data_IF_242382514054
#
_entry.id   IF_242382514054
#
_cell.length_a   1.000
_cell.length_b   1.000
_cell.length_c   1.000
_cell.angle_alpha   90.00
_cell.angle_beta   90.00
_cell.angle_gamma   90.00
#
_symmetry.space_group_name_H-M   'P 1'
#
loop_
_entity.id
_entity.type
_entity.pdbx_description
1 polymer ?
#
# COMPACT_ATOMS: atom_id res chain seq x y z
N UNK A 1 -41.89 -91.07 12.22
CA UNK A 1 -41.68 -91.00 13.79
C UNK A 1 -42.12 -89.16 14.30
N UNK A 2 -42.89 -89.20 15.18
CA UNK A 2 -43.44 -88.11 15.19
C UNK A 2 -41.98 -86.79 15.91
N UNK A 3 -42.06 -85.75 14.73
CA UNK A 3 -41.04 -84.62 15.17
C UNK A 3 -41.19 -84.18 16.90
N UNK A 4 -40.68 -83.85 17.83
CA UNK A 4 -41.52 -83.72 19.46
C UNK A 4 -41.34 -81.65 18.89
N UNK A 5 -42.16 -81.56 19.57
CA UNK A 5 -43.27 -80.32 19.74
C UNK A 5 -41.75 -79.48 19.83
N UNK A 6 -40.55 -79.66 20.75
CA UNK A 6 -39.52 -78.91 20.65
C UNK A 6 -38.89 -78.63 19.25
N UNK A 7 -38.35 -79.48 18.83
CA UNK A 7 -38.03 -79.82 16.85
C UNK A 7 -38.48 -79.05 16.05
N UNK A 8 -39.55 -79.14 16.39
CA UNK A 8 -41.16 -78.81 15.37
C UNK A 8 -40.87 -76.82 15.49
N UNK A 9 -40.28 -76.27 16.78
CA UNK A 9 -40.08 -75.12 17.41
C UNK A 9 -38.85 -74.74 16.90
N UNK A 10 -38.16 -75.53 17.12
CA UNK A 10 -36.46 -75.21 16.50
C UNK A 10 -36.28 -74.45 15.12
N UNK A 11 -36.99 -75.67 14.50
CA UNK A 11 -37.05 -76.01 13.29
C UNK A 11 -38.22 -74.32 12.39
N UNK A 12 -39.21 -73.96 13.46
CA UNK A 12 -39.99 -73.04 12.45
C UNK A 12 -38.79 -72.05 12.98
N UNK A 13 -38.64 -71.81 14.25
CA UNK A 13 -38.06 -70.80 14.76
C UNK A 13 -36.65 -70.51 13.55
N UNK A 14 -35.84 -71.18 13.07
CA UNK A 14 -34.90 -71.30 12.18
C UNK A 14 -34.89 -70.44 10.99
N UNK A 15 -36.33 -71.42 10.56
CA UNK A 15 -36.55 -70.52 8.68
C UNK A 15 -37.17 -69.62 8.91
N UNK A 16 -37.90 -68.57 9.89
CA UNK A 16 -38.55 -67.71 10.70
C UNK A 16 -37.33 -67.00 10.77
N UNK A 17 -36.71 -67.16 11.09
CA UNK A 17 -34.97 -66.09 11.76
C UNK A 17 -34.11 -65.73 10.23
N UNK A 18 -34.63 -66.54 9.23
CA UNK A 18 -33.75 -66.32 8.38
C UNK A 18 -34.34 -64.84 7.08
N UNK A 19 -35.47 -64.80 7.76
CA UNK A 19 -36.49 -63.61 6.99
C UNK A 19 -36.39 -62.24 7.96
N UNK A 20 -36.87 -63.11 8.97
CA UNK A 20 -37.38 -61.83 10.77
C UNK A 20 -37.43 -62.27 11.57
N UNK A 21 -37.49 -61.12 13.17
CA UNK A 21 -37.13 -61.93 13.95
C UNK A 21 -38.82 -63.06 14.89
N UNK A 22 -38.24 -64.32 14.85
CA UNK A 22 -39.35 -64.60 14.99
C UNK A 22 -40.37 -64.75 16.38
N UNK A 23 -41.42 -64.46 16.44
CA UNK A 23 -42.36 -64.37 17.65
C UNK A 23 -42.93 -65.67 18.00
N UNK A 24 -43.47 -65.63 19.43
CA UNK A 24 -44.43 -66.64 19.75
C UNK A 24 -45.59 -66.95 18.98
N UNK A 25 -46.34 -66.22 18.30
CA UNK A 25 -46.99 -66.56 17.89
C UNK A 25 -47.16 -66.93 16.48
N UNK A 26 -46.14 -66.41 15.57
CA UNK A 26 -45.31 -66.97 14.28
C UNK A 26 -45.11 -68.16 14.45
N UNK A 27 -44.49 -68.28 15.72
CA UNK A 27 -43.91 -70.14 15.49
C UNK A 27 -44.65 -71.10 16.13
N UNK A 28 -45.85 -70.24 16.50
CA UNK A 28 -46.69 -71.76 17.36
C UNK A 28 -48.01 -71.92 15.92
N UNK A 29 -47.80 -70.91 15.03
CA UNK A 29 -48.36 -70.94 13.99
C UNK A 29 -48.05 -72.36 12.54
N UNK A 30 -46.54 -71.47 12.59
CA UNK A 30 -45.86 -72.65 11.58
C UNK A 30 -45.57 -73.89 12.27
N UNK A 31 -45.25 -74.21 13.47
CA UNK A 31 -44.71 -75.61 14.34
C UNK A 31 -46.13 -76.54 14.83
N UNK A 32 -47.61 -75.58 15.04
CA UNK A 32 -48.36 -76.17 15.17
C UNK A 32 -48.57 -76.58 16.62
N UNK A 33 -47.80 -75.62 17.25
CA UNK A 33 -48.12 -76.62 18.95
C UNK A 33 -48.71 -75.55 20.05
N UNK A 34 -48.77 -76.25 21.05
CA UNK A 34 -49.25 -75.38 22.06
C UNK A 34 -48.64 -73.99 22.46
N UNK A 35 -49.40 -72.82 22.81
CA UNK A 35 -48.87 -71.50 23.09
C UNK A 35 -47.44 -71.83 24.20
N UNK A 36 -47.88 -72.70 25.03
CA UNK A 36 -46.93 -72.91 26.01
C UNK A 36 -45.59 -73.76 25.88
N UNK A 37 -45.84 -74.54 24.59
CA UNK A 37 -44.47 -74.78 24.18
C UNK A 37 -43.61 -74.06 23.29
N UNK A 38 -44.82 -72.96 22.07
CA UNK A 38 -43.85 -72.64 21.64
C UNK A 38 -43.18 -71.05 22.24
N UNK A 39 -43.91 -70.43 23.68
CA UNK A 39 -43.21 -69.42 24.28
C UNK A 39 -41.92 -70.17 24.89
N UNK A 40 -41.96 -71.28 25.82
CA UNK A 40 -40.75 -72.12 26.24
C UNK A 40 -39.71 -72.48 25.37
N UNK A 41 -39.93 -72.89 24.39
CA UNK A 41 -38.70 -73.41 23.07
C UNK A 41 -38.36 -72.59 22.71
N UNK A 42 -39.08 -71.72 21.95
CA UNK A 42 -38.57 -70.21 21.51
C UNK A 42 -37.24 -69.51 21.90
N UNK A 43 -37.89 -69.94 23.63
CA UNK A 43 -37.09 -69.02 24.58
C UNK A 43 -35.57 -69.84 24.73
N UNK A 44 -35.74 -70.94 24.90
CA UNK A 44 -34.67 -71.69 24.79
C UNK A 44 -33.88 -71.79 23.63
N UNK A 45 -34.50 -71.71 22.05
CA UNK A 45 -33.83 -71.73 20.68
C UNK A 45 -33.34 -70.57 20.88
N UNK A 46 -33.58 -69.05 21.21
CA UNK A 46 -33.09 -67.79 21.66
C UNK A 46 -31.34 -67.60 21.82
N UNK A 47 -31.82 -68.61 23.12
CA UNK A 47 -30.51 -68.50 24.26
C UNK A 47 -29.76 -69.06 23.70
N UNK A 48 -29.84 -70.52 22.60
CA UNK A 48 -29.13 -71.30 22.50
C UNK A 48 -28.01 -70.83 20.81
N UNK A 49 -29.04 -69.80 20.53
CA UNK A 49 -28.65 -69.28 19.08
C UNK A 49 -27.62 -67.95 19.47
N UNK A 50 -28.04 -67.18 20.51
CA UNK A 50 -27.09 -66.39 21.15
C UNK A 50 -26.05 -67.05 21.73
N UNK A 51 -25.61 -67.69 22.64
CA UNK A 51 -24.88 -68.41 23.07
C UNK A 51 -23.56 -69.30 21.41
N UNK A 52 -24.31 -70.03 20.29
CA UNK A 52 -23.70 -69.64 19.61
C UNK A 52 -23.06 -68.68 18.92
N UNK A 53 -23.32 -67.71 18.71
CA UNK A 53 -23.22 -66.25 18.30
C UNK A 53 -21.84 -65.44 19.09
N UNK A 54 -21.43 -66.30 20.03
CA UNK A 54 -20.07 -65.88 20.73
C UNK A 54 -18.83 -66.60 20.60
N UNK A 55 -18.54 -67.59 19.89
CA UNK A 55 -17.65 -68.16 19.71
C UNK A 55 -16.93 -67.90 18.50
N UNK A 56 -16.52 -66.68 18.69
CA UNK A 56 -15.28 -66.08 17.55
C UNK A 56 -13.65 -66.46 18.34
N UNK A 57 -13.37 -67.62 17.77
CA UNK A 57 -11.72 -67.81 18.49
C UNK A 57 -10.87 -66.49 17.90
N UNK A 58 -10.15 -66.47 19.42
CA UNK A 58 -9.36 -65.38 19.77
C UNK A 58 -8.11 -65.37 18.74
N UNK A 59 -7.72 -64.19 18.08
CA UNK A 59 -6.90 -64.18 17.38
C UNK A 59 -5.42 -64.72 17.63
N UNK A 60 -4.83 -65.20 17.04
CA UNK A 60 -3.30 -66.17 17.76
C UNK A 60 -2.58 -64.99 18.65
N UNK A 61 -1.88 -64.83 19.12
CA UNK A 61 -1.03 -63.92 19.93
C UNK A 61 0.43 -63.55 18.65
N UNK A 62 1.16 -64.31 17.84
CA UNK A 62 1.69 -64.09 17.22
C UNK A 62 1.20 -63.04 16.43
N UNK A 63 0.19 -63.20 15.89
CA UNK A 63 -0.76 -62.09 14.72
C UNK A 63 -0.93 -60.85 15.61
N UNK A 64 -1.14 -60.58 16.68
CA UNK A 64 -0.99 -59.41 17.86
C UNK A 64 0.30 -58.72 17.99
N UNK A 65 1.20 -59.20 17.85
CA UNK A 65 2.89 -59.29 18.57
C UNK A 65 3.18 -58.76 16.86
N UNK A 66 3.17 -59.17 15.86
CA UNK A 66 3.43 -58.63 14.67
C UNK A 66 2.84 -57.55 14.33
N UNK A 67 1.21 -58.02 14.53
CA UNK A 67 0.50 -55.94 14.22
C UNK A 67 1.10 -54.96 15.07
N UNK A 68 1.34 -55.51 16.30
CA UNK A 68 2.01 -54.36 17.42
C UNK A 68 3.29 -54.15 17.20
N UNK A 69 4.40 -54.55 16.33
CA UNK A 69 5.13 -54.47 15.77
C UNK A 69 5.47 -53.46 14.45
N UNK A 70 5.11 -53.64 13.97
CA UNK A 70 4.08 -53.07 12.52
C UNK A 70 3.62 -51.85 12.83
N UNK A 71 2.61 -51.75 13.63
CA UNK A 71 2.04 -50.65 14.22
C UNK A 71 3.04 -49.86 14.89
N UNK A 72 4.20 -50.18 15.15
CA UNK A 72 5.47 -49.30 16.21
C UNK A 72 6.24 -48.94 14.88
N UNK A 73 6.77 -49.73 13.94
CA UNK A 73 7.33 -49.34 13.34
C UNK A 73 6.80 -48.21 12.00
N UNK A 74 5.60 -48.28 11.91
CA UNK A 74 5.02 -47.36 11.08
C UNK A 74 4.85 -45.78 11.61
N UNK A 75 4.44 -45.75 12.89
CA UNK A 75 4.60 -44.69 14.05
C UNK A 75 5.46 -44.17 13.98
N UNK A 76 6.68 -44.78 14.44
CA UNK A 76 8.37 -44.46 14.44
C UNK A 76 8.58 -43.71 13.06
N UNK A 77 8.74 -44.19 12.17
CA UNK A 77 8.69 -43.69 10.76
C UNK A 77 7.93 -42.09 10.17
N UNK A 78 6.49 -42.46 10.46
CA UNK A 78 5.68 -41.35 10.48
C UNK A 78 6.12 -40.08 10.88
N UNK A 79 6.43 -40.25 12.83
CA UNK A 79 6.90 -39.29 13.63
C UNK A 79 8.35 -39.01 13.28
N UNK A 80 9.16 -39.69 12.40
CA UNK A 80 10.98 -39.42 12.09
C UNK A 80 9.94 -38.52 11.12
N UNK A 81 9.43 -38.62 10.24
CA UNK A 81 9.36 -38.23 9.22
C UNK A 81 8.71 -36.69 8.92
N UNK A 82 7.51 -36.78 10.25
CA UNK A 82 6.54 -35.37 10.69
C UNK A 82 7.50 -33.74 11.42
N UNK A 83 8.91 -34.71 11.98
CA UNK A 83 9.84 -34.14 12.78
C UNK A 83 10.49 -33.04 11.69
N UNK A 84 11.02 -34.27 10.39
CA UNK A 84 12.04 -33.50 9.97
C UNK A 84 11.45 -32.99 8.70
N UNK A 85 9.66 -32.80 8.42
CA UNK A 85 9.32 -31.97 7.75
C UNK A 85 9.19 -30.51 8.78
N UNK A 86 8.62 -30.98 9.76
CA UNK A 86 8.63 -29.45 11.31
C UNK A 86 10.02 -28.90 10.94
N UNK A 87 10.94 -29.80 11.65
CA UNK A 87 12.64 -28.84 11.30
C UNK A 87 12.51 -27.84 9.81
N UNK A 88 12.16 -28.80 9.23
CA UNK A 88 12.68 -27.85 7.43
C UNK A 88 11.47 -26.57 7.48
N UNK A 89 10.42 -26.70 7.93
CA UNK A 89 9.90 -25.76 7.45
C UNK A 89 9.83 -24.77 9.10
N UNK A 90 10.16 -24.57 10.11
CA UNK A 90 10.82 -23.90 11.03
C UNK A 90 11.89 -23.21 10.50
N UNK A 91 12.84 -23.89 9.60
CA UNK A 91 14.46 -23.01 8.92
C UNK A 91 14.10 -22.41 7.99
N UNK A 92 12.62 -22.71 6.97
CA UNK A 92 12.64 -22.27 5.59
C UNK A 92 11.90 -20.67 6.87
N UNK A 93 10.96 -20.80 7.97
CA UNK A 93 10.31 -19.34 8.38
C UNK A 93 11.67 -18.65 8.76
N UNK A 94 12.45 -19.35 9.46
CA UNK A 94 13.58 -18.34 10.16
C UNK A 94 14.04 -17.78 9.13
N UNK A 95 14.93 -18.08 8.35
CA UNK A 95 14.92 -17.26 7.14
C UNK A 95 14.27 -16.03 6.29
N UNK A 96 13.33 -16.85 5.97
CA UNK A 96 11.81 -15.62 5.35
C UNK A 96 11.72 -14.68 6.22
N UNK A 97 11.99 -15.03 7.56
CA UNK A 97 11.45 -14.07 8.70
C UNK A 97 12.94 -12.73 9.14
N UNK A 98 14.04 -13.25 8.90
CA UNK A 98 15.49 -12.74 8.18
C UNK A 98 15.39 -12.08 7.58
N UNK A 99 15.41 -12.41 6.09
CA UNK A 99 15.45 -11.76 4.70
C UNK A 99 14.41 -10.81 5.06
N UNK A 100 12.88 -11.14 5.54
CA UNK A 100 11.87 -10.01 5.53
C UNK A 100 12.32 -8.95 6.56
N UNK A 101 13.04 -9.23 7.85
CA UNK A 101 13.78 -7.87 8.84
C UNK A 101 14.65 -7.15 8.14
N UNK A 102 15.56 -7.94 7.89
CA UNK A 102 16.62 -7.31 6.92
C UNK A 102 16.16 -6.23 5.56
N UNK A 103 15.20 -6.38 4.81
CA UNK A 103 14.20 -5.95 4.11
C UNK A 103 13.56 -4.68 4.03
N UNK A 104 12.86 -4.39 5.26
CA UNK A 104 12.24 -3.97 6.16
C UNK A 104 13.27 -2.52 6.80
N UNK A 105 14.43 -3.33 6.88
CA UNK A 105 15.24 -2.80 7.60
C UNK A 105 15.64 -0.99 6.84
N UNK A 106 16.15 -1.74 5.39
CA UNK A 106 16.80 -1.53 4.74
C UNK A 106 15.58 -0.09 4.25
N UNK A 107 14.40 -0.76 3.85
CA UNK A 107 12.99 0.22 4.03
C UNK A 107 13.26 1.18 4.20
N UNK A 108 13.37 1.04 5.64
CA UNK A 108 13.10 2.01 7.08
C UNK A 108 14.25 3.25 6.55
N UNK A 109 15.32 2.63 6.47
CA UNK A 109 16.68 3.39 6.26
C UNK A 109 16.81 4.45 5.05
N UNK A 110 16.21 3.83 3.91
CA UNK A 110 15.66 5.01 2.72
C UNK A 110 14.57 5.55 3.08
N UNK A 111 13.90 5.35 3.64
CA UNK A 111 12.86 6.41 3.93
C UNK A 111 13.24 7.53 4.88
N UNK A 112 13.94 7.06 5.78
CA UNK A 112 14.57 8.02 6.94
C UNK A 112 15.63 9.39 5.86
N UNK A 113 16.25 8.34 4.95
CA UNK A 113 16.92 9.62 3.80
C UNK A 113 15.95 10.07 3.29
N UNK A 114 15.36 9.81 2.14
CA UNK A 114 14.65 10.20 1.46
C UNK A 114 13.66 11.72 2.33
N UNK A 115 13.73 10.95 3.42
CA UNK A 115 12.96 12.13 4.51
C UNK A 115 14.01 13.39 4.93
N UNK A 116 15.07 12.78 5.38
CA UNK A 116 16.13 13.95 5.46
C UNK A 116 16.67 15.03 4.13
N UNK A 117 17.08 14.20 3.07
CA UNK A 117 17.04 15.03 1.86
C UNK A 117 15.74 15.94 1.48
N UNK A 118 14.55 15.37 1.69
CA UNK A 118 13.41 16.41 1.27
C UNK A 118 13.25 17.65 2.13
N UNK A 119 13.87 17.41 3.54
CA UNK A 119 13.47 18.15 4.33
C UNK A 119 14.67 19.51 4.42
N UNK A 120 15.96 19.08 3.58
CA UNK A 120 16.87 19.62 3.32
C UNK A 120 16.64 20.90 2.12
N UNK A 121 16.01 19.91 0.65
CA UNK A 121 15.81 20.32 -0.14
C UNK A 121 14.25 21.71 -0.03
N UNK A 122 13.33 21.33 0.75
CA UNK A 122 12.57 22.20 1.35
C UNK A 122 13.18 23.57 2.36
N UNK A 123 14.10 23.79 2.87
CA UNK A 123 14.86 24.35 3.96
C UNK A 123 15.79 25.13 2.63
N UNK A 124 16.70 24.58 2.02
CA UNK A 124 17.39 25.26 0.93
C UNK A 124 16.29 26.66 0.18
N UNK A 125 14.59 25.66 -0.79
CA UNK A 125 13.90 26.15 -1.52
C UNK A 125 13.29 27.55 -0.90
N UNK A 126 12.79 27.38 0.58
CA UNK A 126 12.46 28.33 1.53
C UNK A 126 13.37 29.84 1.60
N UNK A 127 14.35 28.84 1.75
CA UNK A 127 15.52 30.36 2.39
C UNK A 127 15.63 30.93 0.88
N UNK A 128 16.00 29.97 -0.36
CA UNK A 128 16.44 30.70 -1.52
C UNK A 128 14.81 31.51 -1.93
N UNK A 129 13.41 31.19 -2.01
CA UNK A 129 12.33 32.18 -1.82
C UNK A 129 12.40 33.84 -0.86
N UNK A 130 12.94 33.57 0.02
CA UNK A 130 13.13 34.79 0.89
C UNK A 130 14.33 35.35 1.06
N UNK A 131 15.05 35.21 0.06
CA UNK A 131 16.62 35.62 -0.29
C UNK A 131 15.97 36.57 -1.73
N UNK A 132 14.90 35.89 -2.80
CA UNK A 132 15.05 36.57 -3.86
C UNK A 132 13.66 37.52 -3.67
N UNK A 133 12.64 37.61 -2.52
CA UNK A 133 11.90 38.35 -2.39
C UNK A 133 12.61 39.60 -1.59
N UNK A 134 13.72 39.41 -0.76
CA UNK A 134 14.27 40.64 -0.35
C UNK A 134 15.08 41.64 -1.55
N UNK A 135 15.23 40.61 -2.67
CA UNK A 135 15.97 40.81 -3.58
C UNK A 135 14.70 42.15 -4.84
N UNK A 136 13.87 41.23 -4.69
CA UNK A 136 12.55 41.97 -5.88
C UNK A 136 12.11 43.70 -4.98
N UNK A 137 12.08 43.23 -3.74
CA UNK A 137 11.97 44.52 -2.56
C UNK A 137 13.04 45.42 -2.61
N UNK A 138 14.31 44.98 -2.80
CA UNK A 138 15.45 45.97 -2.76
C UNK A 138 15.52 46.85 -4.37
N UNK A 139 15.41 45.44 -5.45
CA UNK A 139 15.32 46.43 -6.90
C UNK A 139 14.01 47.02 -7.08
N UNK A 140 12.77 47.07 -6.38
CA UNK A 140 11.86 48.09 -6.24
C UNK A 140 11.99 49.36 -6.15
N UNK A 141 12.94 49.27 -4.83
CA UNK A 141 12.80 50.28 -4.16
C UNK A 141 13.80 51.12 -4.97
N UNK A 142 15.27 50.33 -5.71
CA UNK A 142 15.94 50.98 -6.57
C UNK A 142 15.45 51.81 -7.53
N UNK A 143 14.32 51.15 -8.36
CA UNK A 143 13.62 51.36 -9.71
C UNK A 143 12.79 52.78 -9.40
N UNK A 144 12.38 52.63 -8.44
CA UNK A 144 11.60 53.88 -7.27
C UNK A 144 12.76 55.08 -7.44
N UNK A 145 13.32 54.85 -6.54
CA UNK A 145 14.86 56.30 -6.77
C UNK A 145 14.82 56.96 -7.66
N UNK A 146 15.41 55.91 -8.78
CA UNK A 146 16.06 55.94 -10.23
C UNK A 146 14.72 56.42 -11.18
N UNK A 147 13.39 56.26 -10.83
CA UNK A 147 12.72 57.37 -11.62
C UNK A 147 12.40 58.56 -10.90
N UNK A 148 12.36 59.02 -10.11
CA UNK A 148 12.22 60.07 -9.12
C UNK A 148 13.73 60.97 -9.27
N UNK A 149 14.85 60.23 -9.71
CA UNK A 149 16.21 61.11 -9.81
C UNK A 149 15.97 61.17 -11.31
N UNK A 150 15.57 60.56 -11.99
CA UNK A 150 15.09 61.05 -13.61
C UNK A 150 14.29 62.01 -13.83
N UNK A 151 13.11 62.20 -12.99
CA UNK A 151 12.50 63.11 -13.28
C UNK A 151 12.87 64.23 -12.92
N UNK A 152 13.59 64.33 -11.57
CA UNK A 152 14.38 65.33 -10.87
C UNK A 152 15.34 66.14 -12.30
N UNK A 153 16.00 64.92 -12.91
CA UNK A 153 17.45 65.57 -13.49
C UNK A 153 16.63 65.69 -14.84
N UNK A 154 15.87 65.54 -15.46
CA UNK A 154 14.89 66.04 -16.55
C UNK A 154 14.16 67.58 -16.31
N UNK A 155 13.69 67.88 -14.86
CA UNK A 155 13.06 68.90 -14.76
C UNK A 155 14.30 69.85 -14.84
N UNK A 156 15.11 69.83 -14.05
CA UNK A 156 16.69 70.49 -13.97
C UNK A 156 17.56 70.68 -15.54
N UNK A 157 17.42 69.57 -16.41
CA UNK A 157 17.88 69.87 -17.59
C UNK A 157 16.68 70.97 -18.34
N UNK A 158 15.28 70.78 -18.19
CA UNK A 158 14.56 72.00 -18.73
C UNK A 158 14.82 73.48 -17.97
N UNK A 159 14.90 73.65 -17.51
CA UNK A 159 15.23 74.70 -16.28
C UNK A 159 16.75 75.57 -16.89
N UNK A 160 17.65 74.61 -16.97
CA UNK A 160 19.12 74.90 -17.40
C UNK A 160 19.13 75.66 -18.93
N UNK A 161 17.86 74.86 -19.92
CA UNK A 161 17.94 74.77 -20.92
C UNK A 161 17.21 76.63 -21.10
N UNK A 162 16.02 76.49 -20.20
CA UNK A 162 15.29 77.59 -20.40
C UNK A 162 16.08 79.31 -20.21
N UNK A 163 17.15 78.91 -18.90
CA UNK A 163 17.79 80.25 -18.48
C UNK A 163 18.93 79.75 -19.58
N UNK A 164 19.78 78.85 -20.37
CA UNK A 164 20.88 79.27 -21.47
C UNK A 164 20.06 79.87 -22.67
N UNK A 165 18.65 79.66 -22.91
CA UNK A 165 18.18 80.18 -24.34
C UNK A 165 18.02 81.83 -23.73
N UNK A 166 17.61 81.93 -22.28
CA UNK A 166 17.33 83.42 -21.71
C UNK A 166 18.91 84.44 -22.05
N UNK A 167 19.88 83.69 -21.11
CA UNK A 167 21.00 84.33 -21.42
C UNK A 167 21.72 84.56 -23.02
N UNK A 168 21.09 83.34 -23.64
CA UNK A 168 21.42 83.67 -25.24
C UNK A 168 20.94 85.01 -25.47
N UNK A 169 19.36 84.66 -25.47
CA UNK A 169 18.24 86.47 -25.93
C UNK A 169 19.29 87.48 -25.05
N UNK A 170 19.88 87.76 -24.56
CA UNK A 170 20.34 88.98 -23.28
C UNK A 170 21.45 89.19 -24.44
N UNK A 171 22.25 88.49 -24.36
CA UNK A 171 23.70 88.36 -24.85
C UNK A 171 23.16 89.01 -26.58
N UNK A 172 22.66 88.50 -27.05
CA UNK A 172 22.38 88.91 -28.80
C UNK A 172 21.77 90.26 -28.56
N UNK A 173 20.61 90.75 -27.40
CA UNK A 173 20.35 91.83 -27.56
C UNK A 173 21.45 93.10 -26.81
N UNK A 174 22.58 92.62 -26.32
CA UNK A 174 23.55 93.90 -25.65
C UNK A 174 24.67 93.67 -26.85
N UNK A 175 24.85 92.60 -27.84
CA UNK A 175 25.63 93.17 -28.89
C UNK A 175 24.05 93.86 -29.90
N UNK A 176 23.51 93.70 -30.38
CA UNK A 176 23.11 94.86 -31.18
C UNK A 176 22.79 96.29 -30.42
N UNK A 177 22.58 96.51 -29.28
CA UNK A 177 22.76 97.73 -28.65
C UNK A 177 24.37 98.21 -28.66
N UNK A 178 25.15 97.08 -28.60
CA UNK A 178 26.62 97.71 -28.09
C UNK A 178 27.07 98.04 -30.06
N UNK A 179 26.40 97.15 -31.38
CA UNK A 179 26.53 97.81 -32.52
C UNK A 179 26.08 98.97 -33.08
N UNK A 180 24.92 99.02 -32.21
CA UNK A 180 23.88 100.15 -32.92
C UNK A 180 25.08 101.69 -32.32
N UNK A 181 25.46 101.18 -31.05
CA UNK A 181 26.33 102.59 -30.37
C UNK A 181 27.53 102.93 -31.09
N UNK A 182 28.40 101.65 -31.69
CA UNK A 182 29.36 101.96 -32.66
C UNK A 182 29.11 102.69 -33.70
N UNK A 183 27.70 102.57 -34.87
CA UNK A 183 27.37 103.23 -35.57
C UNK A 183 27.28 104.62 -35.41
N UNK A 184 26.77 105.20 -34.03
CA UNK A 184 26.56 106.27 -33.61
C UNK A 184 27.54 106.92 -33.25
N UNK A 185 29.08 106.35 -32.63
CA UNK A 185 30.38 107.07 -32.92
C UNK A 185 31.01 107.19 -33.68
N UNK A 186 31.16 106.28 -34.57
CA UNK A 186 31.52 106.21 -36.00
C UNK A 186 30.71 105.74 -37.18
N UNK A 187 30.05 106.73 -37.51
CA UNK A 187 29.32 107.13 -38.43
C UNK A 187 29.97 107.16 -39.88
N UNK A 188 29.35 105.98 -40.89
CA UNK A 188 29.88 105.87 -42.20
C UNK A 188 29.80 107.23 -42.57
N UNK A 189 31.30 107.62 -42.61
CA UNK A 189 31.19 109.18 -43.77
C UNK A 189 30.64 108.33 -44.93
N UNK A 190 29.91 109.76 -45.28
CA UNK A 190 29.31 109.21 -46.82
C UNK A 190 30.58 109.41 -47.94
N UNK A 191 30.39 108.60 -48.28
CA UNK A 191 31.58 108.74 -49.57
C UNK A 191 31.00 109.95 -50.68
N UNK A 192 31.09 111.23 -49.92
CA UNK A 192 31.10 112.46 -50.62
C UNK A 192 32.72 112.89 -51.68
N UNK A 193 32.39 112.25 -52.69
CA UNK A 193 33.15 112.22 -53.91
C UNK A 193 33.26 111.90 -55.51
N UNK A 194 32.49 112.14 -56.35
CA UNK A 194 32.61 113.34 -56.92
C UNK A 194 31.76 114.26 -57.79
N UNK A 195 31.10 115.62 -57.96
CA UNK A 195 30.23 115.63 -59.30
C UNK A 195 31.59 115.97 -60.29
N UNK A 196 31.50 116.07 -61.51
CA UNK A 196 30.12 116.38 -62.43
C UNK A 196 30.50 115.99 -63.76
N UNK A 197 29.88 116.59 -65.16
CA UNK A 197 30.35 116.54 -66.12
C UNK A 197 29.67 115.85 -67.01
N UNK A 198 29.11 116.74 -67.95
CA UNK A 198 28.20 116.27 -69.58
C UNK A 198 26.77 115.97 -69.30
#
# INVERSE_FOLDING_TARGET
MSSSAKDRVFAAAEQISAERRPTVSTVRSAAGVSNADATRYLKEWAEEKQSAGGQVAATPPAILEQAARLAGAVWAEASTLANERHAATGELWAREKKELNEEVAELVADLDKVTADKESAVSELVAKIEELERQLTTNAEQLEQARSAGQEATAEAAAAATRAAAAQARADALQEAHDALLQRITPEQPQSGEEPDA
#
